data_IF_132079926846
#
_entry.id   IF_132079926846
#
_cell.length_a   1.000
_cell.length_b   1.000
_cell.length_c   1.000
_cell.angle_alpha   90.00
_cell.angle_beta   90.00
_cell.angle_gamma   90.00
#
_symmetry.space_group_name_H-M   'P 1'
#
loop_
_entity.id
_entity.type
_entity.pdbx_description
1 polymer ?
#
# COMPACT_ATOMS: atom_id res chain seq x y z
N UNK A 1 16.69 -33.61 -45.72
CA UNK A 1 14.89 -33.34 -45.33
C UNK A 1 13.96 -32.76 -46.51
N UNK A 2 13.12 -33.30 -46.61
CA UNK A 2 12.29 -33.09 -47.65
C UNK A 2 11.83 -31.93 -48.12
N UNK A 3 12.19 -31.29 -49.31
CA UNK A 3 11.86 -30.18 -49.73
C UNK A 3 10.24 -29.73 -50.01
N UNK A 4 9.51 -28.86 -49.35
CA UNK A 4 8.34 -28.76 -48.59
C UNK A 4 7.72 -27.74 -50.21
N UNK A 5 7.25 -28.42 -51.09
CA UNK A 5 6.86 -27.45 -52.23
C UNK A 5 5.56 -26.37 -51.91
N UNK A 6 6.36 -25.59 -52.12
CA UNK A 6 5.91 -23.81 -51.94
C UNK A 6 4.70 -23.43 -53.10
N UNK A 7 3.39 -23.45 -52.66
CA UNK A 7 2.51 -23.26 -53.70
C UNK A 7 1.13 -22.36 -52.92
N UNK A 8 1.06 -21.51 -53.91
CA UNK A 8 -0.32 -21.11 -53.19
C UNK A 8 0.23 -19.46 -52.29
N UNK A 9 -0.75 -19.27 -51.43
CA UNK A 9 0.27 -18.17 -50.54
C UNK A 9 1.18 -19.00 -49.64
N UNK A 10 2.11 -19.10 -49.98
CA UNK A 10 2.59 -20.19 -48.73
C UNK A 10 3.46 -18.86 -47.68
N UNK A 11 3.78 -17.95 -48.47
CA UNK A 11 4.90 -16.80 -47.50
C UNK A 11 3.74 -16.16 -46.41
N UNK A 12 2.29 -15.96 -46.88
CA UNK A 12 1.41 -15.15 -45.54
C UNK A 12 0.81 -16.58 -44.45
N UNK A 13 0.69 -17.80 -45.08
CA UNK A 13 0.94 -18.83 -44.25
C UNK A 13 1.92 -18.92 -42.91
N UNK A 14 3.10 -19.24 -43.87
CA UNK A 14 4.53 -18.96 -43.24
C UNK A 14 4.57 -17.77 -41.91
N UNK A 15 4.12 -16.39 -42.13
CA UNK A 15 3.95 -15.73 -41.77
C UNK A 15 3.21 -15.57 -40.77
N UNK A 16 2.02 -16.03 -40.80
CA UNK A 16 1.21 -16.11 -39.82
C UNK A 16 1.29 -17.34 -38.43
N UNK A 17 1.84 -18.37 -39.27
CA UNK A 17 2.50 -19.04 -38.25
C UNK A 17 3.34 -18.87 -37.48
N UNK A 18 4.60 -18.11 -37.72
CA UNK A 18 5.26 -17.23 -36.79
C UNK A 18 4.68 -16.25 -35.91
N UNK A 19 3.96 -15.45 -36.22
CA UNK A 19 2.87 -14.63 -35.56
C UNK A 19 2.25 -15.17 -34.52
N UNK A 20 1.51 -16.14 -34.94
CA UNK A 20 0.65 -17.31 -33.99
C UNK A 20 1.79 -17.80 -32.69
N UNK A 21 2.72 -18.25 -33.52
CA UNK A 21 4.28 -19.25 -32.50
C UNK A 21 4.53 -17.74 -31.53
N UNK A 22 4.81 -16.46 -31.69
CA UNK A 22 5.00 -15.51 -31.14
C UNK A 22 4.15 -15.15 -30.04
N UNK A 23 2.66 -15.41 -31.01
CA UNK A 23 1.19 -14.83 -29.62
C UNK A 23 1.08 -16.21 -28.85
N UNK A 24 2.04 -17.40 -29.10
CA UNK A 24 2.19 -18.25 -27.92
C UNK A 24 3.22 -18.42 -27.30
N UNK A 25 4.01 -17.41 -27.70
CA UNK A 25 5.09 -17.50 -26.88
C UNK A 25 4.80 -16.71 -25.73
N UNK A 26 5.59 -16.90 -24.50
CA UNK A 26 5.08 -16.16 -22.90
C UNK A 26 5.89 -15.74 -22.63
N UNK A 27 6.19 -14.67 -21.60
CA UNK A 27 7.64 -13.54 -21.19
C UNK A 27 8.88 -14.45 -21.17
N UNK A 28 8.60 -15.57 -21.13
CA UNK A 28 10.07 -16.64 -21.17
C UNK A 28 10.54 -17.27 -21.99
N UNK A 29 9.70 -16.82 -23.30
CA UNK A 29 10.01 -17.99 -24.71
C UNK A 29 9.50 -19.16 -24.45
N UNK A 30 8.88 -19.71 -23.66
CA UNK A 30 7.91 -20.99 -23.59
C UNK A 30 6.65 -20.76 -24.18
N UNK A 31 5.61 -21.50 -23.98
CA UNK A 31 4.51 -21.84 -24.41
C UNK A 31 3.96 -21.23 -23.63
N UNK A 32 2.61 -20.34 -24.02
CA UNK A 32 1.81 -19.92 -22.50
C UNK A 32 0.77 -20.92 -22.28
N UNK A 33 1.18 -21.69 -21.29
CA UNK A 33 0.33 -22.74 -20.65
C UNK A 33 -1.40 -21.95 -19.69
N UNK A 34 -2.43 -21.67 -20.77
CA UNK A 34 -3.20 -20.96 -20.08
C UNK A 34 -3.96 -21.39 -19.12
N UNK A 35 -3.61 -22.93 -18.71
CA UNK A 35 -4.37 -23.54 -17.36
C UNK A 35 -2.85 -23.41 -16.26
N UNK A 36 -2.08 -23.23 -16.47
CA UNK A 36 -1.04 -22.62 -15.44
C UNK A 36 -0.72 -21.45 -15.01
N UNK A 37 -1.02 -20.39 -15.78
CA UNK A 37 -0.84 -19.09 -15.86
C UNK A 37 -2.56 -18.54 -14.71
N UNK A 38 -3.34 -19.28 -15.10
CA UNK A 38 -4.85 -19.60 -14.38
C UNK A 38 -4.59 -19.67 -12.83
N UNK A 39 -3.88 -20.58 -12.70
CA UNK A 39 -3.60 -21.21 -11.34
C UNK A 39 -2.60 -20.01 -10.75
N UNK A 40 -1.98 -19.76 -11.48
CA UNK A 40 -0.60 -18.71 -10.62
C UNK A 40 -1.75 -17.92 -9.96
N UNK A 41 -2.40 -17.15 -11.32
CA UNK A 41 -3.21 -15.82 -10.94
C UNK A 41 -4.24 -16.21 -9.89
N UNK A 42 -4.62 -17.29 -9.66
CA UNK A 42 -5.93 -17.96 -8.64
C UNK A 42 -5.03 -17.92 -7.06
N UNK A 43 -3.78 -18.73 -7.12
CA UNK A 43 -2.83 -18.56 -6.32
C UNK A 43 -2.05 -17.52 -5.65
N UNK A 44 -1.85 -16.43 -6.45
CA UNK A 44 -1.80 -14.74 -5.97
C UNK A 44 -2.84 -14.71 -5.30
N UNK A 45 -3.95 -14.53 -5.59
CA UNK A 45 -5.35 -13.47 -5.38
C UNK A 45 -5.19 -14.70 -4.04
N UNK A 46 -5.78 -15.72 -3.82
CA UNK A 46 -5.63 -16.67 -2.69
C UNK A 46 -4.55 -16.14 -1.48
N UNK A 47 -3.26 -16.14 -2.03
CA UNK A 47 -2.46 -15.77 -0.87
C UNK A 47 -2.46 -14.14 -0.38
N UNK A 48 -3.06 -13.18 -1.25
CA UNK A 48 -2.71 -11.69 -1.19
C UNK A 48 -4.30 -11.62 -0.66
N UNK A 49 -5.29 -12.21 -1.01
CA UNK A 49 -6.45 -12.08 0.13
C UNK A 49 -6.78 -12.52 1.41
N UNK A 50 -5.88 -13.43 1.82
CA UNK A 50 -5.94 -14.19 3.26
C UNK A 50 -6.06 -13.54 4.25
N UNK A 51 -7.57 -13.38 5.00
CA UNK A 51 -7.44 -12.21 6.20
C UNK A 51 -6.60 -12.17 7.00
N UNK A 52 -6.39 -10.96 7.80
CA UNK A 52 -5.29 -10.22 8.58
C UNK A 52 -6.02 -9.91 9.90
N UNK A 53 -5.77 -10.45 11.10
CA UNK A 53 -5.85 -9.52 12.27
C UNK A 53 -5.57 -8.25 12.25
N UNK A 54 -6.43 -7.69 12.33
CA UNK A 54 -6.10 -5.75 12.62
C UNK A 54 -6.04 -5.76 14.23
N UNK A 55 -5.33 -4.89 14.68
CA UNK A 55 -5.59 -4.70 16.23
C UNK A 55 -6.78 -3.95 16.20
N UNK A 56 -7.18 -3.87 17.61
CA UNK A 56 -8.11 -2.90 18.36
C UNK A 56 -7.89 -1.52 18.58
N UNK A 57 -8.54 -0.46 18.83
CA UNK A 57 -7.64 0.59 18.61
C UNK A 57 -7.03 0.33 20.04
N UNK A 58 -5.96 1.47 20.79
CA UNK A 58 -5.68 1.05 21.91
C UNK A 58 -6.32 1.85 23.21
N UNK A 59 -6.21 1.35 24.32
CA UNK A 59 -7.14 2.03 25.02
C UNK A 59 -6.86 3.87 25.60
N UNK A 60 -5.94 3.96 25.07
CA UNK A 60 -5.45 5.15 25.11
C UNK A 60 -6.03 6.06 24.24
N UNK A 61 -7.02 5.60 22.93
CA UNK A 61 -7.42 6.33 22.03
C UNK A 61 -6.16 6.72 20.64
N UNK A 62 -4.81 6.61 20.79
CA UNK A 62 -3.82 6.97 20.45
C UNK A 62 -3.47 5.94 19.31
N UNK A 63 -2.24 6.18 17.90
CA UNK A 63 -1.96 5.26 17.12
C UNK A 63 -0.42 5.10 17.42
N UNK A 64 -0.32 3.76 17.98
CA UNK A 64 0.78 2.79 18.23
C UNK A 64 1.67 2.56 17.22
N UNK A 65 3.21 2.40 17.32
CA UNK A 65 3.76 1.26 16.67
C UNK A 65 3.66 0.15 16.59
N UNK A 66 4.27 -0.68 15.73
CA UNK A 66 4.22 -2.14 15.63
C UNK A 66 2.48 -3.01 15.67
N UNK A 67 1.58 -2.26 15.79
CA UNK A 67 -0.17 -2.54 15.35
C UNK A 67 -0.16 -2.88 13.86
N UNK A 68 -1.11 -3.90 13.66
CA UNK A 68 -1.58 -3.64 11.84
C UNK A 68 -2.39 -2.77 11.95
N UNK A 69 -2.62 -2.02 10.74
CA UNK A 69 -3.47 -0.84 10.71
C UNK A 69 -3.72 -1.02 8.84
N UNK A 70 -4.42 -0.73 8.75
CA UNK A 70 -5.18 -0.15 7.30
C UNK A 70 -4.91 1.34 6.77
N UNK A 71 -4.86 1.85 5.90
CA UNK A 71 -4.24 2.86 5.87
C UNK A 71 -5.53 3.38 4.10
N UNK A 72 -6.44 3.78 4.62
CA UNK A 72 -7.40 4.45 3.93
C UNK A 72 -7.19 6.01 3.55
N UNK A 73 -7.63 6.09 2.11
CA UNK A 73 -7.07 7.78 1.55
C UNK A 73 -8.91 8.26 1.61
N UNK A 74 -8.81 9.43 1.68
CA UNK A 74 -10.35 10.16 1.55
C UNK A 74 -10.87 10.73 0.49
N UNK A 75 -10.28 10.66 -0.96
CA UNK A 75 -10.80 10.64 -2.50
C UNK A 75 -11.16 9.33 -3.11
N UNK A 76 -10.16 8.49 -2.85
CA UNK A 76 -10.69 7.38 -3.54
C UNK A 76 -11.64 6.36 -2.52
N UNK A 77 -11.93 6.75 -1.07
CA UNK A 77 -12.46 5.59 -0.24
C UNK A 77 -11.32 4.25 0.00
N UNK A 78 -10.36 4.08 -0.85
CA UNK A 78 -10.28 2.75 -0.46
C UNK A 78 -8.51 2.63 0.05
N UNK A 79 -8.10 1.79 0.27
CA UNK A 79 -7.07 1.35 1.66
C UNK A 79 -5.68 0.75 0.53
N UNK A 80 -4.44 1.31 0.62
CA UNK A 80 -3.03 0.80 0.09
C UNK A 80 -3.54 -0.77 0.03
N UNK A 81 -3.19 -1.00 -1.07
CA UNK A 81 -3.32 -2.53 -1.47
C UNK A 81 -1.77 -2.55 -2.46
N UNK A 82 -1.26 -3.68 -1.84
CA UNK A 82 -0.27 -4.25 -2.78
C UNK A 82 -0.66 -5.47 -3.70
N UNK A 83 -0.02 -5.73 -4.69
CA UNK A 83 0.27 -6.79 -5.30
C UNK A 83 1.60 -7.02 -5.84
N UNK A 84 2.21 -8.15 -4.72
CA UNK A 84 3.57 -8.23 -4.41
C UNK A 84 4.23 -9.15 -5.90
N UNK A 85 3.31 -9.51 -6.31
CA UNK A 85 3.87 -10.63 -8.18
C UNK A 85 4.13 -8.71 -8.91
N UNK A 86 3.69 -7.96 -8.91
CA UNK A 86 3.98 -7.29 -9.70
C UNK A 86 5.35 -6.45 -9.45
N UNK A 87 6.12 -6.77 -9.64
CA UNK A 87 7.39 -6.57 -9.19
C UNK A 87 8.45 -6.22 -10.60
N UNK A 88 9.05 -4.54 -10.58
CA UNK A 88 9.93 -4.16 -11.05
C UNK A 88 10.99 -4.12 -10.90
N UNK A 89 12.16 -5.03 -11.39
CA UNK A 89 13.08 -5.15 -11.45
C UNK A 89 13.95 -3.77 -11.71
N UNK A 90 14.93 -3.53 -11.02
CA UNK A 90 15.83 -2.68 -10.64
C UNK A 90 17.19 -2.95 -10.68
N UNK A 91 17.96 -1.92 -11.49
CA UNK A 91 19.76 -2.34 -11.03
C UNK A 91 20.10 -2.94 -10.10
N UNK A 92 19.72 -1.87 -9.59
CA UNK A 92 19.92 -2.46 -7.60
C UNK A 92 19.09 -3.48 -7.03
N UNK A 93 18.13 -3.92 -7.55
CA UNK A 93 16.83 -5.38 -6.93
C UNK A 93 15.75 -4.88 -7.11
N UNK A 94 14.57 -4.62 -6.53
CA UNK A 94 13.29 -4.57 -7.04
C UNK A 94 12.28 -3.73 -6.09
N UNK A 95 11.15 -3.27 -6.89
CA UNK A 95 10.45 -2.48 -6.02
C UNK A 95 9.33 -2.89 -7.09
N UNK A 96 7.89 -2.66 -6.01
CA UNK A 96 6.55 -2.82 -6.46
C UNK A 96 5.66 -1.86 -5.67
N UNK A 97 4.95 -1.32 -7.21
CA UNK A 97 4.26 -0.27 -6.68
C UNK A 97 2.62 -0.78 -6.24
N UNK A 98 2.37 0.17 -4.99
CA UNK A 98 1.03 -0.11 -4.73
C UNK A 98 0.24 1.11 -5.31
N UNK A 99 -1.23 0.68 -4.61
CA UNK A 99 -2.54 1.18 -5.16
C UNK A 99 -3.22 1.25 -4.02
N UNK A 100 -4.38 2.46 -4.17
CA UNK A 100 -5.66 2.41 -3.35
C UNK A 100 -6.80 1.48 -4.17
N UNK A 101 -7.44 0.71 -3.09
CA UNK A 101 -8.41 -0.38 -3.61
C UNK A 101 -9.50 -0.16 -2.89
N UNK A 102 -10.64 -0.76 -3.02
CA UNK A 102 -11.96 -1.17 -1.89
C UNK A 102 -11.73 -2.20 -1.35
N UNK A 103 -11.51 -2.68 -0.37
CA UNK A 103 -11.62 -3.61 0.41
C UNK A 103 -12.73 -3.98 1.71
N UNK A 104 -13.34 -5.19 1.23
CA UNK A 104 -14.19 -6.14 2.21
C UNK A 104 -13.27 -6.38 3.38
N UNK A 105 -12.31 -6.08 3.63
CA UNK A 105 -11.56 -6.40 5.23
C UNK A 105 -10.34 -6.34 5.10
N UNK A 106 -9.83 -6.57 6.68
CA UNK A 106 -8.41 -6.58 6.35
C UNK A 106 -7.93 -8.00 5.54
N UNK A 107 -6.57 -7.92 4.82
CA UNK A 107 -6.20 -9.22 4.69
C UNK A 107 -4.35 -8.79 4.17
N UNK A 108 -3.56 -9.87 3.92
CA UNK A 108 -1.90 -9.69 3.69
C UNK A 108 -2.06 -8.42 3.36
N UNK A 109 -2.65 -8.17 1.95
CA UNK A 109 -2.26 -7.19 1.14
C UNK A 109 -2.46 -5.99 1.23
N UNK A 110 -3.53 -5.12 2.27
CA UNK A 110 -3.60 -4.22 2.63
C UNK A 110 -3.55 -4.29 4.01
N UNK A 111 -3.22 -4.47 4.91
CA UNK A 111 -2.24 -4.10 6.31
C UNK A 111 -1.03 -4.10 6.33
N UNK A 112 -0.99 -3.09 7.41
CA UNK A 112 1.13 -2.79 7.56
C UNK A 112 1.16 -2.08 8.63
N UNK A 113 2.58 -2.21 9.28
CA UNK A 113 2.94 -1.84 10.34
C UNK A 113 3.86 -0.71 10.24
N UNK A 114 3.60 0.30 10.89
CA UNK A 114 4.30 1.37 11.43
C UNK A 114 5.44 1.29 12.72
N UNK A 115 6.63 1.53 12.09
CA UNK A 115 7.80 0.98 12.86
C UNK A 115 8.34 2.52 13.05
N UNK A 116 9.16 3.04 14.09
CA UNK A 116 9.86 4.36 14.58
C UNK A 116 11.10 4.36 13.62
N UNK A 117 11.09 5.68 12.66
CA UNK A 117 12.43 5.95 12.35
C UNK A 117 13.65 6.49 13.04
N UNK A 118 14.84 6.21 12.89
CA UNK A 118 16.23 7.57 13.48
C UNK A 118 15.67 8.37 13.50
N UNK A 119 15.05 8.98 14.05
CA UNK A 119 15.53 10.53 14.37
C UNK A 119 16.70 11.14 14.54
N UNK A 120 17.21 11.85 13.84
CA UNK A 120 18.29 13.07 13.52
C UNK A 120 18.13 13.72 14.65
N UNK A 121 18.98 14.21 15.88
CA UNK A 121 19.56 14.47 16.97
C UNK A 121 19.12 16.33 16.82
N UNK A 122 18.33 16.52 16.07
CA UNK A 122 18.44 18.52 16.30
C UNK A 122 17.10 19.18 16.44
N UNK A 123 16.10 18.23 16.27
CA UNK A 123 15.06 18.61 15.49
C UNK A 123 13.29 18.64 16.29
N UNK A 124 13.59 17.44 17.20
CA UNK A 124 12.24 16.59 17.54
C UNK A 124 12.18 16.94 18.97
N UNK A 125 11.45 16.77 20.16
CA UNK A 125 11.69 16.40 21.53
C UNK A 125 11.34 14.82 21.81
N UNK A 126 11.95 14.12 22.11
CA UNK A 126 12.01 13.12 22.62
C UNK A 126 10.42 12.66 23.21
N UNK A 127 9.47 11.73 22.76
CA UNK A 127 9.02 11.27 23.97
C UNK A 127 9.00 10.69 25.03
N UNK A 128 8.16 11.02 25.91
CA UNK A 128 8.08 10.64 27.19
C UNK A 128 8.86 8.98 27.36
N UNK A 129 9.28 8.79 28.18
CA UNK A 129 9.55 7.07 28.31
C UNK A 129 8.01 6.29 27.97
N UNK A 130 7.08 6.74 28.61
CA UNK A 130 5.98 6.17 28.30
C UNK A 130 4.66 6.32 27.28
N UNK A 131 5.66 7.13 26.32
CA UNK A 131 4.42 7.34 25.01
C UNK A 131 6.11 6.75 24.30
N UNK A 132 7.02 5.72 24.50
CA UNK A 132 7.96 5.45 23.13
C UNK A 132 7.64 4.90 21.86
N UNK A 133 6.14 3.74 22.14
CA UNK A 133 5.45 3.04 21.20
C UNK A 133 4.17 3.83 20.66
N UNK A 134 4.22 5.26 20.82
CA UNK A 134 2.87 6.39 20.61
C UNK A 134 3.21 6.57 19.62
N UNK A 135 2.57 7.09 17.90
CA UNK A 135 2.90 8.07 17.04
C UNK A 135 2.87 8.98 17.48
N UNK A 136 3.69 10.16 17.15
CA UNK A 136 3.56 11.77 17.33
C UNK A 136 3.48 12.20 16.09
N UNK A 137 2.70 13.24 15.85
CA UNK A 137 3.04 14.14 14.50
C UNK A 137 4.27 14.95 14.37
N UNK A 138 5.18 14.81 13.01
CA UNK A 138 6.17 15.31 13.10
C UNK A 138 7.56 14.34 13.11
N UNK A 139 6.59 13.12 13.95
CA UNK A 139 7.85 11.94 14.50
C UNK A 139 8.18 11.19 12.88
N UNK A 140 9.18 11.12 12.85
CA UNK A 140 9.52 10.13 11.38
C UNK A 140 9.39 8.58 11.62
N UNK A 141 8.31 7.77 11.01
CA UNK A 141 8.30 6.37 10.85
C UNK A 141 8.83 5.60 9.41
N UNK A 142 8.35 4.56 9.40
CA UNK A 142 8.33 3.42 7.83
C UNK A 142 6.97 2.99 8.22
N UNK A 143 6.26 2.67 7.31
CA UNK A 143 5.50 2.25 6.76
C UNK A 143 5.64 0.34 6.43
N UNK A 144 5.49 -0.31 6.49
CA UNK A 144 6.08 -1.93 6.31
C UNK A 144 4.65 -2.71 6.09
N UNK A 145 5.01 -3.84 5.38
CA UNK A 145 4.33 -4.70 4.81
C UNK A 145 4.34 -5.73 6.15
N UNK A 146 3.18 -6.51 6.66
CA UNK A 146 3.08 -7.52 7.90
C UNK A 146 4.18 -8.42 6.60
N UNK A 147 4.36 -9.29 8.10
CA UNK A 147 5.60 -10.33 7.88
C UNK A 147 5.10 -11.73 7.10
N UNK A 148 3.93 -11.97 7.44
CA UNK A 148 2.51 -12.94 6.69
C UNK A 148 2.84 -12.83 5.45
N UNK A 149 2.75 -11.42 4.86
CA UNK A 149 2.43 -11.65 3.38
C UNK A 149 4.07 -11.81 2.78
N UNK A 150 4.96 -11.53 2.98
CA UNK A 150 6.67 -11.89 2.25
C UNK A 150 6.88 -12.00 3.87
N UNK A 151 8.55 -13.02 3.27
CA UNK A 151 9.35 -13.28 4.21
C UNK A 151 10.50 -12.57 4.86
N UNK A 152 10.59 -10.96 3.33
CA UNK A 152 10.79 -9.83 4.29
C UNK A 152 10.30 -8.66 4.04
N UNK A 153 9.81 -8.02 4.80
CA UNK A 153 9.09 -7.02 5.41
C UNK A 153 9.57 -5.84 4.35
N UNK A 154 8.43 -5.15 3.24
CA UNK A 154 9.20 -4.58 2.57
C UNK A 154 8.73 -2.94 3.16
N UNK A 155 9.12 -2.00 2.39
CA UNK A 155 8.92 -0.81 3.58
C UNK A 155 8.32 0.23 1.82
N UNK A 156 7.43 0.71 2.16
CA UNK A 156 6.72 2.11 1.47
C UNK A 156 8.13 3.06 1.22
N UNK A 157 8.38 3.34 0.26
CA UNK A 157 8.94 4.44 -0.52
C UNK A 157 8.55 5.42 -1.35
N UNK A 158 9.48 6.46 -1.51
CA UNK A 158 9.27 7.52 -2.20
C UNK A 158 10.37 8.00 -3.23
N UNK A 159 10.44 8.71 -4.41
CA UNK A 159 12.02 9.12 -4.86
C UNK A 159 11.98 10.15 -5.41
N UNK A 160 12.32 11.00 -5.60
CA UNK A 160 12.12 12.32 -7.18
C UNK A 160 11.49 11.68 -8.40
N UNK A 161 10.82 12.45 -8.85
CA UNK A 161 10.59 12.23 -10.33
C UNK A 161 11.57 12.72 -11.00
N UNK A 162 12.05 11.69 -11.99
CA UNK A 162 12.71 11.39 -13.40
C UNK A 162 12.61 10.53 -14.28
N UNK A 163 13.37 10.50 -14.71
CA UNK A 163 13.00 9.89 -16.34
C UNK A 163 12.85 8.46 -16.13
N UNK A 164 13.38 7.86 -14.51
CA UNK A 164 13.10 6.28 -14.83
C UNK A 164 12.27 6.08 -13.13
N UNK A 165 11.64 7.23 -13.02
CA UNK A 165 10.38 7.44 -11.46
C UNK A 165 9.72 8.12 -11.95
N UNK A 166 8.51 7.72 -11.77
CA UNK A 166 7.47 8.91 -11.83
C UNK A 166 6.14 7.73 -11.55
N UNK A 167 4.63 8.31 -11.26
CA UNK A 167 3.81 7.67 -10.43
C UNK A 167 2.84 7.13 -12.07
N UNK A 168 3.00 5.41 -11.55
CA UNK A 168 2.95 4.04 -12.29
C UNK A 168 1.45 4.58 -13.24
N UNK A 169 0.78 5.30 -13.05
CA UNK A 169 -0.99 5.25 -13.86
C UNK A 169 -0.95 6.27 -15.01
N UNK A 170 -0.35 7.93 -14.27
CA UNK A 170 -0.29 8.91 -15.45
C UNK A 170 1.34 9.05 -15.60
N UNK A 171 1.83 8.68 -15.01
CA UNK A 171 3.35 9.23 -15.41
C UNK A 171 3.59 10.90 -14.66
N UNK A 172 2.74 11.32 -13.87
CA UNK A 172 2.55 12.92 -13.64
C UNK A 172 3.49 13.28 -12.60
N UNK A 173 3.15 12.20 -11.56
CA UNK A 173 3.81 12.74 -9.94
C UNK A 173 5.01 11.80 -9.72
N UNK A 174 5.31 11.93 -8.32
CA UNK A 174 6.66 11.42 -7.76
C UNK A 174 6.03 9.52 -7.81
N UNK A 175 6.64 8.96 -7.84
CA UNK A 175 6.34 7.76 -7.55
C UNK A 175 6.31 7.17 -6.36
N UNK A 176 5.63 6.36 -6.43
CA UNK A 176 5.27 5.58 -4.45
C UNK A 176 5.23 3.88 -4.68
N UNK A 177 6.19 3.16 -3.71
CA UNK A 177 6.15 2.07 -4.18
C UNK A 177 6.95 1.25 -2.85
N UNK A 178 6.86 -0.29 -2.70
CA UNK A 178 7.32 -1.01 -1.95
C UNK A 178 8.99 -1.38 -2.11
N UNK A 179 9.79 -1.53 -1.37
CA UNK A 179 10.74 -1.87 -1.76
C UNK A 179 11.72 -2.09 -0.47
N UNK A 180 12.36 -3.63 -0.63
CA UNK A 180 13.47 -4.38 0.33
C UNK A 180 14.20 -3.59 0.74
N UNK A 181 14.74 -2.43 0.50
CA UNK A 181 15.97 -1.55 0.71
C UNK A 181 15.33 -1.04 2.11
N UNK A 182 15.03 -1.73 3.20
CA UNK A 182 14.65 -0.67 4.32
C UNK A 182 15.89 0.10 5.02
N UNK A 183 14.93 0.64 5.93
CA UNK A 183 15.67 2.01 6.85
C UNK A 183 16.90 2.88 5.70
N UNK A 184 16.25 3.33 4.72
CA UNK A 184 16.67 4.09 3.83
C UNK A 184 16.00 5.67 4.29
N UNK A 185 16.41 6.96 4.08
CA UNK A 185 16.09 8.28 3.92
C UNK A 185 14.33 8.28 3.01
N UNK A 186 14.61 7.33 1.98
CA UNK A 186 13.40 7.35 0.85
C UNK A 186 12.04 6.41 1.27
N UNK A 187 12.30 5.35 2.54
CA UNK A 187 11.45 5.22 3.28
C UNK A 187 10.71 5.74 4.34
N UNK A 188 11.25 6.43 4.72
CA UNK A 188 11.06 7.46 5.78
C UNK A 188 9.60 8.29 5.93
N UNK A 189 8.64 8.24 6.40
CA UNK A 189 7.36 9.07 6.06
C UNK A 189 7.01 9.67 8.10
N UNK A 190 6.56 11.42 7.77
CA UNK A 190 5.93 11.60 8.37
C UNK A 190 4.60 11.72 8.55
N UNK A 191 3.79 11.93 9.89
CA UNK A 191 2.29 12.45 9.78
C UNK A 191 2.29 13.59 10.03
N UNK A 192 1.52 15.06 9.55
CA UNK A 192 1.36 15.57 10.03
C UNK A 192 0.01 15.98 9.89
N UNK A 193 -0.26 17.20 10.86
CA UNK A 193 -1.73 17.29 10.90
C UNK A 193 -2.69 17.87 9.89
N UNK A 194 -3.59 17.34 9.78
CA UNK A 194 -4.70 17.96 8.52
C UNK A 194 -4.90 19.01 8.12
N UNK A 195 -4.94 20.30 9.49
CA UNK A 195 -5.25 21.88 9.11
C UNK A 195 -3.67 22.15 8.95
N UNK A 196 -2.92 22.68 8.34
CA UNK A 196 -1.58 23.00 7.67
C UNK A 196 -0.87 24.55 7.99
N UNK A 197 -2.10 24.75 8.94
CA UNK A 197 -2.22 26.67 9.85
C UNK A 197 -1.72 26.03 11.70
N UNK A 198 -1.89 24.58 11.33
CA UNK A 198 -1.43 24.48 13.10
C UNK A 198 -0.84 22.77 13.38
N UNK A 199 0.15 22.98 11.95
CA UNK A 199 1.32 21.91 12.17
C UNK A 199 2.21 21.85 12.76
N UNK A 200 2.77 22.85 13.34
CA UNK A 200 3.61 23.13 14.25
C UNK A 200 3.09 23.16 15.90
N UNK A 201 2.33 23.90 16.03
CA UNK A 201 1.48 24.09 17.18
C UNK A 201 0.93 22.37 17.29
N UNK A 202 0.93 21.10 16.70
CA UNK A 202 0.07 19.75 16.71
C UNK A 202 1.62 19.01 16.80
N UNK A 203 2.97 19.76 16.69
CA UNK A 203 4.33 18.91 16.44
C UNK A 203 4.38 18.28 17.81
N UNK A 204 5.56 17.06 17.76
CA UNK A 204 5.41 16.20 18.63
C UNK A 204 4.54 16.16 20.08
N UNK A 205 2.69 16.37 19.83
CA UNK A 205 1.83 15.62 20.22
C UNK A 205 1.35 14.15 19.66
N UNK A 206 1.18 13.56 20.06
CA UNK A 206 0.30 12.08 19.66
C UNK A 206 -0.83 11.87 18.78
N UNK A 207 -0.63 11.44 18.02
CA UNK A 207 -1.29 11.07 16.90
C UNK A 207 -2.56 10.11 17.29
N UNK A 208 -4.30 11.09 17.11
CA UNK A 208 -4.88 10.08 17.83
C UNK A 208 -5.67 8.91 16.30
N UNK A 209 -5.88 7.36 17.44
CA UNK A 209 -5.95 6.72 16.23
C UNK A 209 -6.76 6.50 15.07
N UNK A 210 -7.97 7.89 15.54
CA UNK A 210 -9.44 8.27 14.49
C UNK A 210 -9.04 9.24 13.41
N UNK A 211 -7.50 9.54 13.58
CA UNK A 211 -7.50 11.35 13.33
C UNK A 211 -7.43 10.85 11.77
N UNK A 212 -7.97 12.32 11.24
CA UNK A 212 -7.49 12.76 9.49
C UNK A 212 -6.28 13.40 9.68
N UNK A 213 -4.87 12.82 8.53
CA UNK A 213 -3.80 13.54 8.44
C UNK A 213 -3.71 13.86 7.23
N UNK A 214 -2.12 14.63 7.59
CA UNK A 214 -1.08 14.07 5.85
C UNK A 214 -0.09 13.34 5.81
N UNK A 215 -0.05 12.56 5.04
CA UNK A 215 1.38 11.58 5.33
C UNK A 215 2.44 11.88 4.26
N UNK A 216 3.46 12.42 4.82
CA UNK A 216 4.40 13.37 4.20
C UNK A 216 5.72 12.48 4.07
N UNK A 217 6.58 12.42 2.28
CA UNK A 217 7.83 11.98 2.84
C UNK A 217 8.83 12.62 2.83
N UNK A 218 9.78 12.35 4.26
CA UNK A 218 10.60 12.97 4.81
C UNK A 218 11.30 13.11 3.87
N UNK A 219 12.11 12.61 2.96
CA UNK A 219 13.20 13.31 2.13
C UNK A 219 12.62 14.06 1.52
N UNK A 220 11.66 14.18 0.60
CA UNK A 220 11.07 15.00 -0.59
C UNK A 220 10.30 16.09 -0.04
N UNK A 221 10.10 15.95 1.32
CA UNK A 221 8.95 16.73 1.67
C UNK A 221 7.43 17.21 0.75
N UNK A 222 7.08 16.11 0.03
CA UNK A 222 5.84 15.90 -0.65
C UNK A 222 4.67 15.03 0.08
N UNK A 223 3.97 15.12 0.07
CA UNK A 223 2.38 14.54 0.84
C UNK A 223 2.10 13.05 0.12
N UNK A 224 2.11 12.10 0.30
CA UNK A 224 1.51 10.87 0.00
C UNK A 224 -0.16 11.06 -0.75
N UNK A 225 0.25 10.36 -1.78
CA UNK A 225 -2.06 11.12 -2.19
C UNK A 225 -2.30 9.98 -2.87
N UNK A 226 -3.34 9.65 -3.27
CA UNK A 226 -4.19 8.30 -4.45
C UNK A 226 -5.01 9.67 -5.10
N UNK A 227 -5.25 9.01 -6.23
CA UNK A 227 -6.26 9.73 -7.33
C UNK A 227 -7.09 9.10 -7.72
N UNK A 228 -8.19 9.41 -8.58
CA UNK A 228 -8.79 8.65 -9.17
C UNK A 228 -8.48 8.03 -10.47
N UNK A 229 -6.85 7.82 -10.98
CA UNK A 229 -6.50 8.03 -11.91
C UNK A 229 -6.70 6.26 -12.05
N UNK A 230 -7.33 5.37 -12.88
CA UNK A 230 -7.39 3.72 -12.51
C UNK A 230 -6.50 3.06 -13.35
N UNK A 231 -5.97 1.94 -13.00
CA UNK A 231 -5.34 0.63 -13.34
C UNK A 231 -6.32 -0.45 -13.36
N UNK A 232 -5.60 -1.23 -14.42
CA UNK A 232 -6.37 -2.77 -13.76
C UNK A 232 -5.13 -3.73 -13.34
N UNK A 233 -5.31 -4.73 -12.55
CA UNK A 233 -4.55 -5.44 -12.04
C UNK A 233 -5.16 -6.96 -11.76
N UNK A 234 -4.77 -7.96 -11.57
CA UNK A 234 -5.29 -9.26 -11.20
C UNK A 234 -6.34 -9.46 -10.32
N UNK A 235 -6.53 -8.37 -9.16
CA UNK A 235 -7.61 -7.96 -7.96
C UNK A 235 -8.61 -7.12 -8.74
N UNK A 236 -8.70 -6.62 -9.92
CA UNK A 236 -9.55 -5.83 -10.15
C UNK A 236 -9.07 -4.21 -10.73
N UNK A 237 -9.96 -3.26 -10.69
CA UNK A 237 -9.59 -1.55 -10.79
C UNK A 237 -9.49 -1.14 -9.41
N UNK A 238 -8.19 -0.34 -9.48
CA UNK A 238 -7.78 -0.03 -8.60
C UNK A 238 -6.96 1.74 -8.79
N UNK A 239 -6.54 2.64 -8.18
CA UNK A 239 -6.29 3.59 -7.96
C UNK A 239 -4.58 3.92 -8.04
N UNK A 240 -4.17 5.13 -8.82
CA UNK A 240 -2.77 5.08 -8.54
C UNK A 240 -2.93 5.85 -7.63
N UNK A 241 -1.44 5.62 -6.84
CA UNK A 241 -0.95 6.23 -5.37
C UNK A 241 0.27 6.93 -6.13
N UNK A 242 0.31 8.40 -5.50
CA UNK A 242 1.76 8.65 -5.71
C UNK A 242 1.94 9.49 -4.76
N UNK A 243 3.24 10.81 -5.00
CA UNK A 243 3.32 11.72 -4.14
C UNK A 243 3.40 12.96 -4.88
N UNK A 244 2.50 13.57 -4.41
CA UNK A 244 2.04 15.47 -5.06
C UNK A 244 1.27 16.44 -4.10
N UNK A 245 1.28 17.48 -3.90
CA UNK A 245 0.54 18.75 -3.28
C UNK A 245 -0.81 18.56 -3.83
N UNK A 246 -1.69 18.05 -4.04
CA UNK A 246 -2.55 18.42 -4.69
C UNK A 246 -3.44 19.62 -3.65
N UNK A 247 -4.01 21.13 -4.85
CA UNK A 247 -4.64 21.33 -4.11
C UNK A 247 -5.70 22.14 -5.35
N UNK A 248 -6.85 23.05 -5.20
CA UNK A 248 -7.56 23.78 -6.42
C UNK A 248 -6.89 24.81 -6.79
N UNK A 249 -6.54 25.62 -5.64
CA UNK A 249 -5.47 26.56 -6.69
C UNK A 249 -4.09 26.55 -5.94
N UNK A 250 -2.81 27.22 -6.78
CA UNK A 250 -1.49 27.23 -6.65
C UNK A 250 -0.94 27.63 -4.95
N UNK A 251 -1.91 28.45 -4.68
CA UNK A 251 -1.74 28.33 -2.44
C UNK A 251 -3.61 27.78 -1.89
N UNK A 252 -3.80 26.94 -2.43
CA UNK A 252 -5.07 26.57 -1.82
C UNK A 252 -4.50 25.46 -0.83
N UNK A 253 -6.05 24.79 -0.16
CA UNK A 253 -5.96 24.36 0.71
C UNK A 253 -5.97 22.83 0.00
N UNK A 254 -5.06 21.90 0.92
CA UNK A 254 -4.88 20.27 0.30
C UNK A 254 -6.45 19.82 -0.34
N UNK A 255 -6.63 19.12 -0.98
CA UNK A 255 -7.73 18.15 -1.48
C UNK A 255 -7.38 16.74 -1.09
N UNK A 256 -8.62 16.08 -0.65
CA UNK A 256 -9.08 14.87 -0.75
C UNK A 256 -8.07 13.72 -0.95
N UNK A 257 -7.32 14.32 -2.14
CA UNK A 257 -6.39 13.04 -2.62
C UNK A 257 -5.03 13.09 -1.26
N UNK A 258 -5.04 14.07 -0.71
CA UNK A 258 -3.80 13.90 0.20
C UNK A 258 -3.93 13.72 1.65
N UNK A 259 -5.31 13.42 1.87
CA UNK A 259 -6.16 13.33 3.42
C UNK A 259 -5.96 11.72 3.29
N UNK A 260 -5.49 11.11 4.82
CA UNK A 260 -5.49 9.92 5.21
C UNK A 260 -5.95 9.05 6.48
N UNK A 261 -6.66 8.24 6.80
CA UNK A 261 -6.69 7.49 8.24
C UNK A 261 -6.08 6.51 8.37
N UNK A 262 -5.56 6.15 9.57
CA UNK A 262 -5.05 4.67 9.57
C UNK A 262 -6.69 3.87 10.34
N UNK A 263 -6.77 2.67 9.80
CA UNK A 263 -8.18 2.01 10.41
C UNK A 263 -7.80 0.94 11.21
N UNK A 264 -7.94 1.19 12.01
CA UNK A 264 -8.16 -0.35 13.24
C UNK A 264 -9.09 -1.42 12.96
N UNK A 265 -9.10 -2.98 13.91
CA UNK A 265 -10.55 -3.32 14.27
C UNK A 265 -11.60 -2.62 14.83
N UNK A 266 -12.66 -3.13 14.59
CA UNK A 266 -14.03 -2.46 15.49
C UNK A 266 -14.05 -3.46 16.59
N UNK A 267 -14.33 -3.15 17.69
CA UNK A 267 -14.44 -4.11 18.62
C UNK A 267 -16.22 -3.97 18.36
N UNK A 268 -15.89 -5.45 18.41
CA UNK A 268 -17.69 -5.80 18.11
C UNK A 268 -17.42 -7.06 19.30
N UNK A 269 -17.33 -6.23 20.85
CA UNK A 269 -17.69 -6.73 22.40
C UNK A 269 -19.21 -7.11 21.90
N UNK A 270 -19.75 -8.33 21.55
CA UNK A 270 -21.20 -8.98 21.87
C UNK A 270 -20.66 -9.95 22.85
N UNK A 271 -20.57 -9.39 23.66
CA UNK A 271 -20.74 -10.03 25.02
C UNK A 271 -22.23 -9.95 25.87
N UNK A 272 -23.03 -10.46 25.71
CA UNK A 272 -24.37 -9.68 26.68
C UNK A 272 -24.92 -11.25 26.45
N UNK A 273 -25.59 -11.60 27.37
CA UNK A 273 -26.60 -12.41 28.26
C UNK A 273 -27.61 -13.62 27.09
N UNK A 274 -27.02 -14.91 27.05
CA UNK A 274 -27.81 -15.87 27.12
C UNK A 274 -27.02 -17.00 28.19
N UNK A 275 -28.20 -16.85 29.49
CA UNK A 275 -28.16 -18.04 29.97
C UNK A 275 -27.36 -18.18 31.71
N UNK A 276 -27.88 -16.76 32.48
CA UNK A 276 -28.40 -17.61 33.67
C UNK A 276 -29.98 -17.24 34.54
N UNK A 277 -30.97 -17.89 33.59
CA UNK A 277 -31.92 -18.18 34.37
C UNK A 277 -32.43 -19.45 34.32
N UNK A 278 -32.25 -20.03 35.24
CA UNK A 278 -33.08 -21.30 35.23
C UNK A 278 -32.47 -22.24 36.66
N UNK A 279 -32.91 -21.87 37.61
CA UNK A 279 -32.43 -22.76 38.99
C UNK A 279 -33.29 -22.59 40.41
N UNK A 280 -34.05 -21.91 40.50
CA UNK A 280 -34.52 -21.25 41.86
C UNK A 280 -36.69 -21.56 41.75
N UNK A 281 -36.97 -22.56 41.19
CA UNK A 281 -38.12 -23.46 41.98
C UNK A 281 -38.54 -24.87 41.38
N UNK A 282 -38.75 -25.26 42.73
CA UNK A 282 -39.17 -26.06 43.10
C UNK A 282 -39.09 -26.50 44.90
N UNK A 283 -40.48 -26.66 45.24
CA UNK A 283 -40.35 -26.84 46.27
C UNK A 283 -39.68 -28.39 46.90
#
# INVERSE_FOLDING_TARGET
MPRRVLLGNWFEEEAYMRDRRRLMEGRNGGVVDAARETQLILAKVKHHNTPYHLSPMHDDGFLHFYTPVMLQNAETLGFISLDLEDRALQPTGWRVVCSTAPASGPTLRNCFLLAPAPTGPTDMIAPPPEEEDVVHYGQPFFIMTVPELCDNPLSLASEHKGPHSASKVTGKYQDVFFSPDGNSAETMWVADFSNPEYCEDMRDRPVKGDAVLVIRHNHTNVPLASTKAVFYNDFGPEYEVCCNKFTRSLKGPLTDENYWIFVHSEEREEEGDEKQEHASTTA
#
